data_IF_163942658286
#
_entry.id   IF_163942658286
#
_cell.length_a   1.000
_cell.length_b   1.000
_cell.length_c   1.000
_cell.angle_alpha   90.00
_cell.angle_beta   90.00
_cell.angle_gamma   90.00
#
_symmetry.space_group_name_H-M   'P 1'
#
loop_
_entity.id
_entity.type
_entity.pdbx_description
1 polymer ?
#
# COMPACT_ATOMS: atom_id res chain seq x y z
N UNK A 1 17.54 3.30 -6.48
CA UNK A 1 18.58 3.00 -5.69
C UNK A 1 19.46 2.07 -7.43
N UNK A 2 19.49 0.84 -7.46
CA UNK A 2 19.91 0.90 -9.18
C UNK A 2 19.46 0.53 -10.49
N UNK A 3 17.76 0.22 -10.06
CA UNK A 3 16.96 -0.15 -11.37
C UNK A 3 16.24 1.37 -11.71
N UNK A 4 16.58 2.65 -11.11
CA UNK A 4 16.43 3.86 -10.94
C UNK A 4 17.47 4.41 -12.06
N UNK A 5 19.00 3.84 -11.95
CA UNK A 5 20.48 4.15 -12.34
C UNK A 5 20.13 3.27 -13.60
N UNK A 6 19.87 2.57 -14.11
CA UNK A 6 19.43 1.80 -14.82
C UNK A 6 18.28 2.23 -16.19
N UNK A 7 17.58 3.31 -15.74
CA UNK A 7 15.95 3.32 -16.20
C UNK A 7 14.88 2.82 -16.88
N UNK A 8 15.39 0.86 -15.79
CA UNK A 8 14.29 0.64 -16.46
C UNK A 8 12.55 0.84 -15.48
N UNK A 9 13.09 1.13 -14.41
CA UNK A 9 11.67 2.14 -13.54
C UNK A 9 11.45 3.10 -14.36
N UNK A 10 10.79 3.36 -15.14
CA UNK A 10 9.94 4.18 -15.78
C UNK A 10 8.60 4.56 -15.82
N UNK A 11 8.41 4.04 -14.71
CA UNK A 11 6.78 4.24 -13.89
C UNK A 11 6.99 4.21 -12.15
N UNK A 12 7.28 5.30 -12.37
CA UNK A 12 6.82 6.70 -11.35
C UNK A 12 7.16 7.95 -10.88
N UNK A 13 7.91 8.46 -12.66
CA UNK A 13 8.27 9.62 -12.72
C UNK A 13 6.71 10.67 -12.32
N UNK A 14 6.79 11.64 -11.67
CA UNK A 14 5.79 12.11 -11.06
C UNK A 14 5.10 13.10 -12.68
N UNK A 15 5.53 12.96 -13.65
CA UNK A 15 5.74 13.76 -15.05
C UNK A 15 5.46 11.98 -16.07
N UNK A 16 4.38 12.29 -16.73
CA UNK A 16 4.53 11.11 -17.67
C UNK A 16 5.92 11.53 -19.10
N UNK A 17 6.16 10.43 -19.83
CA UNK A 17 7.11 10.66 -20.45
C UNK A 17 7.19 11.96 -21.23
N UNK A 18 5.92 12.37 -22.01
CA UNK A 18 5.41 13.42 -22.51
C UNK A 18 5.53 14.69 -22.13
N UNK A 19 5.12 14.50 -20.84
CA UNK A 19 5.31 16.11 -19.65
C UNK A 19 7.19 16.34 -19.64
N UNK A 20 7.80 15.07 -19.82
CA UNK A 20 8.79 15.06 -19.42
C UNK A 20 9.49 15.81 -20.64
N UNK A 21 9.16 15.47 -21.80
CA UNK A 21 9.59 16.07 -23.32
C UNK A 21 9.38 17.30 -23.03
N UNK A 22 7.82 17.53 -22.59
CA UNK A 22 7.70 19.19 -22.95
C UNK A 22 8.06 20.08 -22.05
N UNK A 23 8.74 19.53 -20.74
CA UNK A 23 8.94 20.33 -19.54
C UNK A 23 10.54 20.86 -19.94
N UNK A 24 11.19 19.83 -21.03
CA UNK A 24 12.73 19.99 -20.97
C UNK A 24 12.93 20.96 -22.08
N UNK A 25 11.71 20.83 -23.21
CA UNK A 25 11.90 21.67 -24.62
C UNK A 25 11.16 22.96 -24.29
N UNK A 26 10.80 23.58 -23.43
CA UNK A 26 10.04 24.49 -22.86
C UNK A 26 11.39 25.64 -22.36
N UNK A 27 11.70 24.39 -21.50
CA UNK A 27 13.29 25.43 -20.53
C UNK A 27 14.18 25.29 -21.12
N UNK A 28 14.45 24.74 -22.10
CA UNK A 28 15.52 24.88 -23.04
C UNK A 28 15.51 25.64 -24.31
N UNK A 29 14.07 26.40 -24.60
CA UNK A 29 14.35 27.05 -25.36
C UNK A 29 13.63 28.83 -24.87
N UNK A 30 13.19 28.52 -23.70
CA UNK A 30 12.63 30.24 -22.88
C UNK A 30 13.53 30.37 -21.61
N UNK A 31 13.62 31.22 -20.90
CA UNK A 31 14.05 31.70 -20.35
C UNK A 31 13.04 31.74 -18.86
N UNK A 32 12.93 31.58 -17.59
CA UNK A 32 12.43 31.56 -16.76
C UNK A 32 10.99 33.05 -16.49
N UNK A 33 10.58 32.91 -17.53
CA UNK A 33 9.05 34.27 -17.32
C UNK A 33 7.46 33.94 -16.99
N UNK A 34 7.07 34.56 -16.80
CA UNK A 34 5.52 34.45 -16.11
C UNK A 34 5.01 33.76 -16.95
N UNK A 35 4.87 33.49 -18.38
CA UNK A 35 4.26 32.92 -19.35
C UNK A 35 4.71 31.23 -19.31
N UNK A 36 6.35 31.07 -19.37
CA UNK A 36 7.08 29.72 -19.33
C UNK A 36 6.35 28.49 -17.88
N UNK A 37 6.35 30.01 -16.82
CA UNK A 37 5.84 29.01 -16.02
C UNK A 37 4.39 29.08 -15.45
N UNK A 38 3.36 30.03 -16.45
CA UNK A 38 1.77 29.23 -16.88
C UNK A 38 1.92 28.31 -17.53
N UNK A 39 3.01 28.04 -18.77
CA UNK A 39 2.39 26.93 -19.71
C UNK A 39 3.49 25.45 -18.86
N UNK A 40 4.48 25.66 -17.84
CA UNK A 40 4.78 24.69 -17.31
C UNK A 40 3.64 24.13 -16.01
N UNK A 41 3.23 25.20 -15.19
CA UNK A 41 1.48 24.51 -14.28
C UNK A 41 0.62 23.88 -15.36
N UNK A 42 0.38 24.25 -16.56
CA UNK A 42 -0.90 23.49 -17.71
C UNK A 42 -0.09 22.29 -17.77
N UNK A 43 0.89 21.93 -18.08
CA UNK A 43 1.96 20.71 -18.64
C UNK A 43 1.77 19.50 -17.44
N UNK A 44 2.32 20.87 -15.96
CA UNK A 44 2.30 19.47 -15.35
C UNK A 44 1.16 19.66 -14.43
N UNK A 45 0.09 19.94 -14.90
CA UNK A 45 -1.46 19.47 -14.79
C UNK A 45 -1.95 19.86 -13.36
N UNK A 46 -0.72 20.47 -12.42
CA UNK A 46 -0.41 20.85 -10.77
C UNK A 46 -0.64 22.46 -10.38
N UNK A 47 -0.67 22.59 -9.03
CA UNK A 47 -0.27 24.48 -8.61
C UNK A 47 0.71 23.71 -8.22
N UNK A 48 2.26 23.77 -8.99
CA UNK A 48 3.41 23.92 -8.59
C UNK A 48 3.80 25.30 -8.35
N UNK A 49 4.59 25.62 -6.94
CA UNK A 49 5.27 26.80 -6.61
C UNK A 49 5.80 27.67 -7.66
N UNK A 50 6.22 28.95 -8.21
CA UNK A 50 6.91 29.56 -8.63
C UNK A 50 8.68 29.25 -8.47
N UNK A 51 8.70 28.91 -7.20
CA UNK A 51 10.23 28.89 -6.65
C UNK A 51 10.60 27.29 -7.12
N UNK A 52 9.44 25.97 -7.07
CA UNK A 52 9.53 25.07 -7.70
C UNK A 52 10.29 24.98 -9.43
N UNK A 53 9.23 25.72 -9.71
CA UNK A 53 9.37 25.46 -11.01
C UNK A 53 10.98 26.51 -11.18
N UNK A 54 11.47 27.44 -10.71
CA UNK A 54 12.33 28.00 -11.08
C UNK A 54 14.03 27.32 -10.75
N UNK A 55 13.57 26.15 -9.96
CA UNK A 55 14.77 24.95 -9.29
C UNK A 55 14.28 23.70 -10.48
N UNK A 56 13.02 23.54 -10.98
CA UNK A 56 13.28 22.66 -12.53
C UNK A 56 13.83 23.47 -13.47
N UNK A 57 13.81 24.65 -13.73
CA UNK A 57 14.45 25.26 -14.54
C UNK A 57 15.93 25.35 -14.54
N UNK A 58 16.47 25.56 -13.88
CA UNK A 58 17.81 25.54 -13.01
C UNK A 58 18.23 23.87 -13.56
N UNK A 59 18.06 23.32 -12.75
CA UNK A 59 18.24 21.55 -12.97
C UNK A 59 18.18 21.24 -14.76
N UNK A 60 17.31 21.74 -15.50
CA UNK A 60 17.64 21.36 -16.75
C UNK A 60 18.42 22.30 -17.32
N UNK A 61 18.76 23.70 -17.05
CA UNK A 61 19.98 24.17 -17.79
C UNK A 61 21.04 23.76 -17.27
N UNK A 62 21.30 23.41 -16.07
CA UNK A 62 23.08 22.02 -15.81
C UNK A 62 22.89 20.97 -16.07
N UNK A 63 21.79 20.64 -17.12
CA UNK A 63 21.84 19.13 -17.83
C UNK A 63 22.52 19.17 -19.19
N UNK A 64 22.26 20.21 -19.65
CA UNK A 64 23.12 20.31 -20.79
C UNK A 64 22.23 20.07 -21.93
N UNK A 65 22.84 19.30 -23.54
CA UNK A 65 22.72 19.45 -24.32
C UNK A 65 22.27 17.45 -24.30
N UNK A 66 21.42 17.38 -23.73
CA UNK A 66 20.97 16.20 -23.57
C UNK A 66 19.96 15.66 -24.70
N UNK A 67 20.18 14.63 -25.88
CA UNK A 67 19.72 14.08 -26.81
C UNK A 67 18.43 13.01 -26.12
N UNK A 68 17.02 13.44 -26.30
CA UNK A 68 16.22 12.64 -25.21
C UNK A 68 15.22 11.54 -25.61
N UNK A 69 16.08 12.06 -27.82
CA UNK A 69 15.32 10.75 -28.21
C UNK A 69 16.12 9.53 -28.52
N UNK A 70 17.56 9.92 -28.13
CA UNK A 70 18.16 8.42 -28.35
C UNK A 70 18.11 8.23 -26.61
N UNK A 71 17.44 7.16 -25.64
CA UNK A 71 17.63 6.86 -24.64
C UNK A 71 18.81 6.02 -24.10
N UNK A 72 19.53 5.12 -24.89
CA UNK A 72 20.45 4.15 -24.49
C UNK A 72 21.71 4.77 -24.13
N UNK A 73 21.79 5.93 -24.62
CA UNK A 73 23.45 6.85 -24.73
C UNK A 73 23.31 7.27 -23.00
N UNK A 74 22.19 8.36 -22.78
CA UNK A 74 22.32 9.28 -21.83
C UNK A 74 21.20 8.79 -20.67
N UNK A 75 21.08 7.40 -19.90
CA UNK A 75 20.50 6.46 -19.52
C UNK A 75 20.35 6.91 -17.69
N UNK A 76 21.45 7.04 -17.73
CA UNK A 76 22.48 8.16 -16.46
C UNK A 76 21.71 9.44 -15.89
N UNK A 77 21.89 10.47 -16.89
CA UNK A 77 21.75 11.44 -16.85
C UNK A 77 20.20 12.34 -17.28
N UNK A 78 19.86 10.97 -17.87
CA UNK A 78 17.86 11.36 -17.98
C UNK A 78 17.65 10.83 -16.69
N UNK A 79 18.14 10.00 -15.55
CA UNK A 79 17.76 9.41 -14.15
C UNK A 79 18.19 10.37 -13.63
N UNK A 80 19.39 10.76 -13.54
CA UNK A 80 19.67 11.96 -12.19
C UNK A 80 18.63 13.40 -12.68
N UNK A 81 18.14 13.86 -14.10
CA UNK A 81 17.58 15.11 -14.41
C UNK A 81 16.70 14.70 -13.69
N UNK A 82 15.71 13.67 -13.77
CA UNK A 82 14.71 12.88 -13.24
C UNK A 82 14.13 12.67 -11.88
N UNK A 83 15.28 12.55 -11.19
CA UNK A 83 15.96 12.47 -9.96
C UNK A 83 15.36 14.05 -9.15
N UNK A 84 16.28 15.24 -9.86
CA UNK A 84 16.04 16.77 -9.40
C UNK A 84 15.04 16.94 -9.64
N UNK A 85 14.66 16.60 -10.63
CA UNK A 85 12.86 17.46 -11.19
C UNK A 85 11.97 16.31 -9.89
N UNK A 86 11.72 15.54 -9.74
CA UNK A 86 11.50 15.16 -8.33
C UNK A 86 11.61 15.10 -7.27
N UNK A 87 13.08 15.48 -6.35
CA UNK A 87 12.80 16.50 -5.45
C UNK A 87 12.70 18.11 -5.05
N UNK A 88 12.89 18.50 -7.00
CA UNK A 88 12.29 19.85 -6.45
C UNK A 88 10.72 19.89 -6.26
N UNK A 89 10.02 18.80 -6.97
CA UNK A 89 8.28 18.99 -6.63
C UNK A 89 8.14 18.24 -5.40
N UNK A 90 9.44 18.27 -4.52
CA UNK A 90 8.92 17.97 -3.21
C UNK A 90 8.08 16.06 -2.52
N UNK A 91 8.28 15.70 -3.46
CA UNK A 91 7.39 14.12 -3.72
C UNK A 91 8.55 13.45 -3.04
N UNK A 92 7.88 12.59 -2.07
CA UNK A 92 8.47 11.31 -1.04
C UNK A 92 8.59 10.28 -2.07
N UNK A 93 9.82 9.64 -2.54
CA UNK A 93 9.84 8.49 -3.16
C UNK A 93 8.84 7.32 -2.69
N UNK A 94 8.43 6.50 -3.55
CA UNK A 94 7.11 5.64 -3.66
C UNK A 94 7.54 4.43 -3.40
N UNK A 95 7.07 3.90 -2.47
CA UNK A 95 7.32 2.56 -2.13
C UNK A 95 6.64 1.62 -3.24
N UNK A 96 7.33 0.88 -3.88
CA UNK A 96 7.39 -0.29 -5.02
C UNK A 96 6.67 -1.57 -4.26
N UNK A 97 5.32 -1.70 -4.31
CA UNK A 97 4.55 -3.10 -4.00
C UNK A 97 4.40 -4.34 -5.08
N UNK A 98 4.27 -5.30 -4.71
CA UNK A 98 3.93 -6.41 -6.08
C UNK A 98 2.81 -5.54 -7.25
N UNK A 99 2.10 -5.12 -6.85
CA UNK A 99 1.42 -4.45 -8.08
C UNK A 99 1.82 -3.19 -8.82
N UNK A 100 2.89 -2.44 -7.89
CA UNK A 100 3.61 -1.64 -9.35
C UNK A 100 4.61 -2.47 -9.80
N UNK A 101 5.54 -3.40 -9.23
CA UNK A 101 6.21 -4.27 -9.48
C UNK A 101 5.50 -4.96 -10.68
N UNK A 102 4.13 -5.33 -10.82
CA UNK A 102 3.84 -6.04 -11.94
C UNK A 102 3.42 -5.21 -13.17
N UNK A 103 3.06 -3.73 -12.97
CA UNK A 103 2.88 -2.59 -13.60
C UNK A 103 4.47 -2.60 -14.59
N UNK A 104 5.63 -2.21 -13.41
CA UNK A 104 7.17 -1.94 -14.46
C UNK A 104 7.18 -3.02 -15.30
N UNK A 105 6.78 -4.41 -15.41
CA UNK A 105 7.45 -5.71 -16.43
C UNK A 105 6.37 -5.86 -17.13
N UNK A 106 4.76 -5.24 -16.96
CA UNK A 106 4.18 -5.05 -18.08
C UNK A 106 4.28 -4.27 -18.88
N UNK A 107 4.74 -2.95 -18.56
CA UNK A 107 5.44 -1.83 -19.55
C UNK A 107 6.78 -2.13 -20.11
N UNK A 108 7.59 -2.87 -19.31
CA UNK A 108 9.08 -3.16 -20.02
C UNK A 108 8.99 -4.33 -21.25
N UNK A 109 7.77 -5.36 -20.93
CA UNK A 109 7.48 -6.17 -21.95
C UNK A 109 6.99 -5.22 -23.30
N UNK A 110 6.08 -4.21 -23.08
CA UNK A 110 5.05 -3.37 -24.22
C UNK A 110 6.31 -3.19 -24.86
N UNK A 111 7.12 -1.97 -24.36
CA UNK A 111 8.20 -1.44 -25.19
C UNK A 111 9.30 -1.94 -25.63
N UNK A 112 10.37 -3.15 -24.47
CA UNK A 112 11.31 -3.66 -24.96
C UNK A 112 11.45 -5.46 -25.79
N UNK A 113 10.23 -6.00 -25.77
CA UNK A 113 9.87 -7.29 -25.73
C UNK A 113 10.51 -8.22 -24.98
N UNK A 114 10.69 -9.32 -24.95
CA UNK A 114 11.03 -10.12 -23.80
C UNK A 114 11.96 -10.60 -23.63
N UNK A 115 13.12 -10.62 -24.52
CA UNK A 115 14.57 -10.44 -23.70
C UNK A 115 14.64 -9.56 -23.53
N UNK A 116 14.84 -8.02 -23.14
CA UNK A 116 15.15 -7.20 -22.54
C UNK A 116 14.58 -7.09 -20.97
N UNK A 117 13.28 -7.59 -21.38
CA UNK A 117 12.49 -7.94 -19.69
C UNK A 117 12.79 -8.84 -18.96
N UNK A 118 13.40 -10.16 -19.86
CA UNK A 118 13.81 -11.23 -18.55
C UNK A 118 15.50 -10.83 -18.52
N UNK A 119 15.85 -10.16 -19.25
CA UNK A 119 17.40 -9.62 -18.05
C UNK A 119 17.07 -8.40 -17.29
N UNK A 120 16.23 -7.86 -17.26
CA UNK A 120 16.05 -6.78 -16.27
C UNK A 120 15.03 -7.75 -14.87
N UNK A 121 14.15 -8.50 -15.10
CA UNK A 121 13.71 -9.55 -13.95
C UNK A 121 14.85 -10.06 -13.60
N UNK A 122 16.14 -10.46 -14.11
CA UNK A 122 17.24 -11.14 -13.43
C UNK A 122 17.57 -10.26 -12.46
N UNK A 123 17.70 -8.98 -12.76
CA UNK A 123 18.49 -7.52 -12.64
C UNK A 123 17.59 -7.25 -11.10
N UNK A 124 16.06 -7.19 -11.24
CA UNK A 124 15.01 -6.86 -9.91
C UNK A 124 15.33 -8.21 -9.28
N UNK A 125 15.36 -9.18 -9.13
CA UNK A 125 15.54 -10.95 -8.82
C UNK A 125 16.62 -10.21 -7.51
N UNK A 126 18.17 -10.14 -8.80
CA UNK A 126 19.53 -9.89 -7.61
C UNK A 126 19.07 -8.59 -6.41
N UNK A 127 18.75 -7.64 -6.92
CA UNK A 127 18.58 -6.37 -6.02
C UNK A 127 17.60 -7.00 -4.85
N UNK A 128 16.50 -7.18 -5.10
CA UNK A 128 15.55 -7.65 -4.19
C UNK A 128 16.14 -8.38 -3.43
N UNK A 129 16.51 -9.81 -3.95
CA UNK A 129 17.31 -10.23 -2.46
C UNK A 129 18.37 -9.40 -1.70
N UNK A 130 19.74 -9.14 -2.22
CA UNK A 130 20.05 -8.72 -1.95
C UNK A 130 19.74 -7.20 -0.86
N UNK A 131 19.04 -6.62 -1.02
CA UNK A 131 18.16 -5.08 -0.05
C UNK A 131 17.38 -5.69 0.80
N UNK A 132 16.93 -7.04 0.32
CA UNK A 132 15.99 -8.19 1.27
C UNK A 132 16.66 -8.29 2.64
N UNK A 133 18.05 -8.83 2.44
CA UNK A 133 19.41 -9.42 3.51
C UNK A 133 19.72 -7.81 4.52
N UNK A 134 20.49 -6.72 3.21
CA UNK A 134 20.05 -5.62 4.06
C UNK A 134 19.29 -5.17 5.40
N UNK A 135 18.10 -5.22 4.80
CA UNK A 135 16.71 -4.75 5.43
C UNK A 135 16.85 -5.22 6.05
N UNK A 136 16.64 -6.72 6.85
CA UNK A 136 16.81 -7.39 7.83
C UNK A 136 15.23 -7.65 8.52
N UNK A 137 14.85 -7.89 7.87
CA UNK A 137 13.15 -8.14 7.92
C UNK A 137 12.96 -9.14 9.15
N UNK A 138 12.97 -9.18 9.85
CA UNK A 138 12.32 -10.08 10.96
C UNK A 138 10.63 -9.96 11.81
N UNK A 139 10.19 -10.81 11.92
CA UNK A 139 8.56 -11.15 12.69
C UNK A 139 8.91 -11.50 14.45
N UNK A 140 8.78 -10.66 15.14
CA UNK A 140 8.67 -10.95 16.14
C UNK A 140 7.35 -11.12 16.70
N UNK A 141 6.78 -11.50 18.34
CA UNK A 141 5.64 -12.23 18.61
C UNK A 141 5.35 -10.07 19.14
N UNK A 142 6.58 -9.61 19.63
CA UNK A 142 6.44 -8.03 20.08
C UNK A 142 6.00 -7.42 18.88
N UNK A 143 5.92 -7.60 17.66
CA UNK A 143 5.64 -6.47 16.19
C UNK A 143 4.02 -6.50 16.16
N UNK A 144 3.80 -7.78 16.82
CA UNK A 144 2.20 -7.75 17.07
C UNK A 144 1.50 -7.07 17.95
N UNK A 145 1.67 -5.53 17.77
CA UNK A 145 0.60 -4.96 18.52
C UNK A 145 -0.47 -4.47 18.72
N UNK A 146 -1.30 -5.19 19.73
CA UNK A 146 -3.10 -5.54 20.38
C UNK A 146 -3.40 -4.00 20.65
N UNK A 147 -4.38 -3.32 19.59
CA UNK A 147 -5.57 -2.45 20.29
C UNK A 147 -5.78 -2.31 21.27
N UNK A 148 -5.40 -1.47 22.10
CA UNK A 148 -5.69 -1.34 23.87
C UNK A 148 -7.62 -0.92 23.46
N UNK A 149 -7.84 -0.35 22.25
CA UNK A 149 -9.94 0.17 22.03
C UNK A 149 -10.45 -1.73 22.19
N UNK A 150 -9.95 -2.39 21.58
CA UNK A 150 -10.27 -3.80 21.31
C UNK A 150 -11.26 -4.04 22.45
N UNK A 151 -11.10 -4.19 23.48
CA UNK A 151 -11.50 -4.69 24.73
C UNK A 151 -12.94 -3.87 24.90
N UNK A 152 -12.66 -2.48 24.73
CA UNK A 152 -13.91 -1.70 24.55
C UNK A 152 -15.08 -2.06 23.38
N UNK A 153 -14.22 -2.07 21.94
CA UNK A 153 -15.27 -2.60 21.28
C UNK A 153 -16.40 -4.29 20.95
N UNK A 154 -15.25 -4.78 21.85
CA UNK A 154 -15.47 -6.13 22.11
C UNK A 154 -16.99 -6.34 23.25
N UNK A 155 -16.76 -5.32 24.25
CA UNK A 155 -18.10 -5.07 24.89
C UNK A 155 -19.05 -4.37 24.98
N UNK A 156 -18.56 -3.25 23.92
CA UNK A 156 -20.08 -2.74 23.38
C UNK A 156 -20.82 -3.60 22.29
N UNK A 157 -20.05 -4.47 21.81
CA UNK A 157 -20.74 -5.25 20.93
C UNK A 157 -21.37 -6.32 21.65
N UNK A 158 -21.10 -6.68 22.64
CA UNK A 158 -21.60 -7.86 24.00
C UNK A 158 -23.16 -7.09 24.65
N UNK A 159 -22.76 -5.84 24.95
CA UNK A 159 -24.22 -5.17 25.09
C UNK A 159 -25.40 -4.71 23.88
N UNK A 160 -24.87 -4.60 22.86
CA UNK A 160 -25.49 -4.89 21.26
C UNK A 160 -26.38 -5.99 21.63
N UNK A 161 -25.76 -7.23 21.70
CA UNK A 161 -25.94 -8.53 21.47
C UNK A 161 -27.04 -8.81 22.81
N UNK A 162 -27.09 -8.43 23.98
CA UNK A 162 -27.82 -8.70 24.78
C UNK A 162 -29.11 -7.85 24.84
N UNK A 163 -28.67 -6.88 24.52
CA UNK A 163 -30.12 -6.00 23.94
C UNK A 163 -30.95 -6.87 22.51
N UNK A 164 -30.48 -7.14 21.71
CA UNK A 164 -31.26 -7.84 20.80
C UNK A 164 -31.87 -8.83 21.39
N UNK A 165 -31.01 -9.90 22.31
CA UNK A 165 -31.32 -10.98 22.70
C UNK A 165 -32.84 -10.89 23.58
N UNK A 166 -33.22 -9.40 24.63
CA UNK A 166 -33.78 -9.24 25.29
C UNK A 166 -35.25 -8.52 24.30
N UNK A 167 -34.67 -7.78 23.48
CA UNK A 167 -35.71 -7.98 21.90
C UNK A 167 -36.83 -8.98 22.09
N UNK A 168 -35.69 -10.36 21.22
CA UNK A 168 -36.28 -11.37 20.63
C UNK A 168 -37.04 -12.20 21.90
N UNK A 169 -36.56 -12.09 23.28
CA UNK A 169 -37.17 -12.92 24.49
C UNK A 169 -38.42 -12.05 24.44
N UNK A 170 -38.82 -10.89 24.48
CA UNK A 170 -39.79 -10.11 24.45
C UNK A 170 -41.17 -10.41 22.86
N UNK A 171 -40.78 -10.96 22.35
CA UNK A 171 -41.24 -11.15 21.29
C UNK A 171 -41.18 -10.38 20.15
N UNK A 172 -40.40 -9.12 20.47
CA UNK A 172 -40.89 -8.13 18.99
C UNK A 172 -39.58 -8.06 18.07
N UNK A 173 -39.10 -9.38 17.83
CA UNK A 173 -38.00 -9.72 16.94
C UNK A 173 -38.44 -11.74 16.80
N UNK A 174 -38.13 -11.70 15.32
CA UNK A 174 -38.26 -13.01 14.65
C UNK A 174 -36.93 -13.75 15.40
N UNK A 175 -36.36 -15.01 15.11
CA UNK A 175 -35.68 -15.58 15.52
C UNK A 175 -34.40 -15.22 14.26
N UNK A 176 -34.69 -15.87 13.07
CA UNK A 176 -33.94 -15.13 11.99
C UNK A 176 -33.85 -13.73 11.55
N UNK A 177 -33.90 -13.31 11.98
CA UNK A 177 -34.46 -11.12 12.67
C UNK A 177 -33.04 -11.56 13.41
N UNK A 178 -32.98 -12.05 14.14
CA UNK A 178 -32.14 -11.99 15.74
C UNK A 178 -30.94 -12.34 15.54
N UNK A 179 -31.19 -13.86 14.64
CA UNK A 179 -29.49 -14.18 14.21
C UNK A 179 -28.89 -13.24 13.29
N UNK A 180 -29.49 -12.89 12.01
CA UNK A 180 -29.07 -11.54 11.18
C UNK A 180 -28.39 -10.57 11.63
N UNK A 181 -28.74 -10.06 12.72
CA UNK A 181 -28.40 -8.76 13.74
C UNK A 181 -27.30 -9.00 14.68
N UNK A 182 -26.96 -10.35 15.25
CA UNK A 182 -26.31 -11.13 15.71
C UNK A 182 -24.85 -10.94 14.73
N UNK A 183 -24.99 -11.43 13.84
CA UNK A 183 -24.08 -11.42 12.83
C UNK A 183 -23.35 -10.57 12.24
N UNK A 184 -24.21 -9.08 12.32
CA UNK A 184 -24.27 -7.84 11.89
C UNK A 184 -23.15 -6.99 12.63
N UNK A 185 -23.87 -7.32 13.86
CA UNK A 185 -22.84 -6.38 15.18
C UNK A 185 -21.58 -7.26 15.33
N UNK A 186 -21.16 -8.67 15.14
CA UNK A 186 -19.89 -8.84 15.36
C UNK A 186 -19.14 -8.84 14.30
N UNK A 187 -19.55 -8.37 12.91
CA UNK A 187 -18.92 -8.10 11.41
C UNK A 187 -18.50 -6.19 11.64
N UNK A 188 -19.28 -5.71 12.18
CA UNK A 188 -18.87 -3.91 12.50
C UNK A 188 -17.82 -3.91 13.79
N UNK A 189 -17.83 -5.10 14.55
CA UNK A 189 -17.31 -4.84 15.15
C UNK A 189 -16.20 -5.69 15.13
N UNK A 190 -15.68 -6.85 14.31
CA UNK A 190 -14.72 -7.22 13.67
C UNK A 190 -13.67 -5.98 12.75
N UNK A 191 -14.35 -5.27 11.85
CA UNK A 191 -14.34 -4.11 11.13
C UNK A 191 -13.67 -3.00 11.99
N UNK A 192 -14.45 -2.59 12.91
CA UNK A 192 -13.63 -1.42 13.98
C UNK A 192 -12.78 -2.03 14.62
N UNK A 193 -12.05 -3.11 14.99
CA UNK A 193 -10.93 -3.49 15.65
C UNK A 193 -9.81 -3.65 14.36
N UNK A 194 -10.29 -4.16 13.00
CA UNK A 194 -9.24 -4.25 12.15
C UNK A 194 -8.83 -2.74 11.57
N UNK A 195 -9.72 -1.47 11.59
CA UNK A 195 -9.40 -0.10 11.56
C UNK A 195 -8.53 0.48 12.82
N UNK A 196 -8.69 -0.03 14.08
CA UNK A 196 -8.09 0.28 14.82
C UNK A 196 -7.02 0.23 15.16
N UNK A 197 -6.43 -1.33 14.37
CA UNK A 197 -5.17 -1.97 14.12
C UNK A 197 -4.01 -1.06 12.99
N UNK A 198 -4.86 -0.83 11.89
CA UNK A 198 -4.14 -0.14 11.03
C UNK A 198 -3.77 0.98 11.67
N UNK A 199 -4.77 1.79 11.98
CA UNK A 199 -4.59 2.92 12.64
C UNK A 199 -2.71 3.21 14.13
N UNK A 200 -2.90 1.81 14.35
CA UNK A 200 -1.72 1.19 15.42
C UNK A 200 -0.48 0.96 15.05
N UNK A 201 -0.48 0.66 13.65
CA UNK A 201 0.84 0.02 13.01
C UNK A 201 1.41 1.11 12.30
N UNK A 202 2.48 1.48 12.54
CA UNK A 202 3.57 2.63 11.91
C UNK A 202 3.69 1.69 10.74
N UNK A 203 4.60 2.08 9.82
CA UNK A 203 4.64 2.11 8.31
C UNK A 203 6.18 1.26 8.50
N UNK A 204 7.27 1.81 9.30
CA UNK A 204 8.38 0.64 9.48
C UNK A 204 7.84 -0.68 10.20
N UNK A 205 6.73 -1.17 10.86
CA UNK A 205 6.64 -1.91 11.32
C UNK A 205 7.01 -3.37 10.51
N UNK A 206 7.15 -4.68 10.50
CA UNK A 206 7.54 -5.41 9.76
C UNK A 206 6.46 -6.52 9.17
N UNK A 207 5.55 -6.20 9.73
CA UNK A 207 4.49 -7.13 9.76
C UNK A 207 3.40 -6.37 8.48
N UNK A 208 3.44 -4.86 8.88
CA UNK A 208 2.46 -4.25 8.17
C UNK A 208 3.22 -4.06 6.82
N UNK A 209 4.68 -3.90 6.53
CA UNK A 209 5.80 -3.67 5.25
C UNK A 209 5.44 -5.07 4.44
N UNK A 210 5.37 -6.17 5.36
CA UNK A 210 5.05 -7.38 4.66
C UNK A 210 3.70 -7.78 4.09
N UNK A 211 2.31 -7.32 4.85
CA UNK A 211 1.17 -6.93 3.75
C UNK A 211 1.03 -5.65 3.22
N UNK A 212 1.39 -4.66 3.31
CA UNK A 212 1.12 -3.71 2.60
C UNK A 212 1.72 -3.36 1.35
N UNK A 213 3.41 -4.34 1.27
CA UNK A 213 4.01 -4.64 0.28
C UNK A 213 3.56 -5.46 -0.64
N UNK A 214 2.56 -6.16 -0.28
CA UNK A 214 1.81 -7.49 -0.92
C UNK A 214 3.23 -8.65 -0.73
N UNK A 215 3.83 -8.71 -0.33
CA UNK A 215 5.12 -9.51 -0.48
C UNK A 215 4.93 -11.11 0.61
N UNK A 216 3.94 -10.76 1.52
CA UNK A 216 2.96 -11.87 2.09
C UNK A 216 2.35 -10.85 3.27
N UNK A 217 1.20 -11.74 3.62
CA UNK A 217 0.51 -11.57 4.84
C UNK A 217 -0.83 -10.91 3.70
N UNK A 218 -2.35 -10.98 4.32
CA UNK A 218 -2.85 -9.68 4.32
C UNK A 218 -3.34 -8.71 5.48
N UNK A 219 -4.36 -8.55 5.22
CA UNK A 219 -5.05 -7.49 6.28
C UNK A 219 -5.90 -8.36 7.23
N UNK A 220 -6.13 -9.58 6.79
CA UNK A 220 -7.49 -10.13 7.71
C UNK A 220 -6.58 -11.08 7.76
N UNK A 221 -4.88 -11.43 7.16
CA UNK A 221 -4.35 -12.38 8.44
C UNK A 221 -3.82 -11.83 9.14
N UNK A 222 -3.29 -10.17 9.38
CA UNK A 222 -2.94 -9.39 10.55
C UNK A 222 -3.87 -9.52 11.63
N UNK A 223 -5.51 -9.44 11.45
CA UNK A 223 -6.36 -8.80 11.97
C UNK A 223 -6.48 -10.45 13.26
N UNK A 224 -6.25 -11.51 12.50
CA UNK A 224 -6.01 -12.57 13.02
C UNK A 224 -5.13 -12.87 13.91
N UNK A 225 -4.03 -12.27 13.98
CA UNK A 225 -2.35 -12.46 14.63
C UNK A 225 -2.99 -11.34 15.92
N UNK A 226 -3.49 -10.42 15.50
CA UNK A 226 -3.30 -8.98 16.86
C UNK A 226 -4.60 -8.44 17.04
N UNK A 227 -5.60 -8.84 16.19
CA UNK A 227 -7.13 -8.03 16.47
C UNK A 227 -8.16 -9.05 16.93
N UNK A 228 -9.14 -9.15 16.25
CA UNK A 228 -9.79 -10.73 16.80
C UNK A 228 -9.86 -11.56 15.27
N UNK A 229 -10.34 -13.08 15.29
CA UNK A 229 -10.02 -13.44 14.65
C UNK A 229 -11.88 -13.79 14.00
N UNK A 230 -13.18 -13.56 14.53
CA UNK A 230 -14.07 -13.30 13.94
C UNK A 230 -15.12 -14.09 14.24
N UNK A 231 -16.21 -14.08 13.13
CA UNK A 231 -17.11 -14.89 13.12
C UNK A 231 -16.86 -16.59 12.58
N UNK A 232 -17.00 -17.39 12.38
CA UNK A 232 -16.98 -18.73 11.81
C UNK A 232 -17.68 -19.54 10.93
N UNK A 233 -17.54 -20.26 10.21
CA UNK A 233 -18.64 -20.98 9.41
C UNK A 233 -18.47 -22.89 10.20
N UNK A 234 -19.58 -22.64 10.54
CA UNK A 234 -19.89 -24.44 10.65
C UNK A 234 -20.22 -25.15 9.91
N UNK A 235 -19.56 -26.33 9.60
CA UNK A 235 -19.66 -27.72 8.56
C UNK A 235 -20.45 -27.32 7.53
N UNK A 236 -21.97 -27.29 8.11
CA UNK A 236 -23.18 -27.44 7.40
C UNK A 236 -22.92 -25.58 6.25
N UNK A 237 -22.06 -24.77 6.59
CA UNK A 237 -21.87 -23.77 5.68
C UNK A 237 -22.83 -22.39 6.78
N UNK A 238 -23.05 -22.75 7.79
CA UNK A 238 -23.92 -21.53 8.35
C UNK A 238 -22.94 -21.01 9.71
N UNK A 239 -22.93 -19.38 9.72
CA UNK A 239 -21.66 -19.03 10.35
C UNK A 239 -22.36 -18.75 11.96
N UNK A 240 -21.67 -19.00 12.63
CA UNK A 240 -21.51 -19.65 13.92
C UNK A 240 -22.03 -18.03 14.99
N UNK A 241 -23.29 -17.81 15.48
CA UNK A 241 -23.38 -16.91 16.09
C UNK A 241 -22.35 -15.81 17.11
N UNK A 242 -21.37 -17.37 18.18
CA UNK A 242 -20.60 -16.88 18.85
C UNK A 242 -19.71 -16.73 18.23
N UNK A 243 -18.98 -15.44 18.28
CA UNK A 243 -17.06 -15.16 17.32
C UNK A 243 -16.37 -15.79 18.26
N UNK A 244 -15.11 -16.15 17.86
CA UNK A 244 -13.77 -16.01 18.45
C UNK A 244 -13.23 -14.48 18.53
N UNK A 245 -13.33 -14.03 19.56
CA UNK A 245 -12.54 -13.05 20.22
C UNK A 245 -11.60 -12.84 20.61
N UNK A 246 -10.81 -13.75 20.86
CA UNK A 246 -9.54 -14.03 21.22
C UNK A 246 -8.61 -13.95 19.52
N UNK A 247 -7.30 -13.36 19.66
CA UNK A 247 -5.91 -13.06 18.41
C UNK A 247 -5.64 -14.61 18.89
N UNK A 248 -4.43 -14.60 17.56
CA UNK A 248 -3.57 -15.66 18.09
C UNK A 248 -2.51 -15.56 19.30
N UNK A 249 -2.04 -14.15 19.21
CA UNK A 249 -1.30 -13.05 20.08
C UNK A 249 -1.85 -13.71 21.86
N UNK A 250 -2.89 -13.50 21.81
CA UNK A 250 -3.27 -13.62 23.45
C UNK A 250 -4.20 -15.24 23.55
N UNK A 251 -4.00 -15.93 22.72
CA UNK A 251 -4.28 -17.35 22.87
C UNK A 251 -6.13 -17.69 22.83
N UNK A 252 -6.22 -19.00 22.34
CA UNK A 252 -7.68 -19.05 22.17
C UNK A 252 -7.85 -19.75 22.98
N UNK A 253 -8.91 -19.85 23.59
CA UNK A 253 -9.80 -20.77 24.69
C UNK A 253 -10.25 -22.14 24.39
N UNK A 254 -10.33 -23.11 24.90
CA UNK A 254 -10.26 -24.08 24.24
C UNK A 254 -11.80 -23.77 23.58
N UNK A 255 -12.86 -23.33 23.89
CA UNK A 255 -13.92 -23.40 23.15
C UNK A 255 -14.07 -22.50 21.84
N UNK A 256 -13.05 -21.22 21.94
CA UNK A 256 -12.58 -20.99 20.73
C UNK A 256 -12.03 -21.49 19.71
N UNK A 257 -11.15 -22.61 20.36
CA UNK A 257 -10.74 -23.04 19.66
C UNK A 257 -10.93 -24.37 18.90
N UNK A 258 -11.82 -25.16 19.54
CA UNK A 258 -12.97 -25.93 19.29
C UNK A 258 -13.93 -25.31 17.81
N UNK A 259 -14.51 -23.64 18.22
CA UNK A 259 -15.25 -23.64 16.96
C UNK A 259 -14.35 -23.20 15.90
N UNK A 260 -12.85 -22.98 16.54
CA UNK A 260 -11.84 -22.58 15.10
C UNK A 260 -11.82 -23.84 14.36
N UNK A 261 -11.51 -24.98 14.91
CA UNK A 261 -11.11 -26.13 13.97
C UNK A 261 -12.45 -26.82 13.42
N UNK A 262 -13.69 -26.20 12.72
CA UNK A 262 -15.01 -26.36 12.07
C UNK A 262 -14.55 -26.05 10.69
N UNK A 263 -13.82 -24.82 11.15
CA UNK A 263 -13.96 -23.37 9.55
C UNK A 263 -12.53 -23.98 9.10
N UNK A 264 -11.55 -24.96 9.39
CA UNK A 264 -10.39 -25.30 9.12
C UNK A 264 -10.58 -26.27 7.54
#
# INVERSE_FOLDING_TARGET
GQLEVEGILGINACVDENQFHELVDLFRSEDVNQDSCVRARSILKRNASDEQIAQIATAVKEAGDLDLDNPKVFSREITALRESIQKALGKKAMAIGKKQLSMIVDNCFKYHGATETAAMLDKIKSLGYKYSTIGAITASVFDMHIPGDKKMIVHQAEEQVVRIEKLHARGVLSDEGRYKEIIKIWKDAADKVENELKKGLDDFNPIWMMANSGARGSMGQIRQLAGMRGLMADPSGRTIELPVRSSFREGLSVLEYFISSHGG
#
